data_IF_097552065100
#
_entry.id   IF_097552065100
#
_cell.length_a   1.000
_cell.length_b   1.000
_cell.length_c   1.000
_cell.angle_alpha   90.00
_cell.angle_beta   90.00
_cell.angle_gamma   90.00
#
_symmetry.space_group_name_H-M   'P 1'
#
loop_
_entity.id
_entity.type
_entity.pdbx_description
1 polymer ?
#
# COMPACT_ATOMS: atom_id res chain seq x y z
N UNK A 1 2.06 0.88 -17.20
CA UNK A 1 2.30 1.57 -15.69
C UNK A 1 3.60 1.44 -15.00
N UNK A 2 3.87 2.51 -14.17
CA UNK A 2 5.52 2.84 -13.78
C UNK A 2 5.93 1.27 -13.07
N UNK A 3 7.15 1.20 -12.99
CA UNK A 3 7.30 -0.12 -12.34
C UNK A 3 7.18 0.06 -10.89
N UNK A 4 7.16 1.31 -10.45
CA UNK A 4 7.13 1.19 -8.69
C UNK A 4 6.27 0.93 -8.42
N UNK A 5 4.51 1.15 -9.10
CA UNK A 5 3.32 0.96 -8.63
C UNK A 5 3.43 -0.86 -8.45
N UNK A 6 3.95 -1.27 -9.73
CA UNK A 6 3.31 -2.90 -9.23
C UNK A 6 4.82 -3.31 -8.63
N UNK A 7 5.20 -3.08 -8.18
CA UNK A 7 6.25 -3.49 -6.71
C UNK A 7 5.40 -2.89 -6.19
N UNK A 8 5.05 -1.95 -5.51
CA UNK A 8 4.08 -1.49 -4.54
C UNK A 8 3.09 -2.37 -4.49
N UNK A 9 2.30 -3.03 -5.61
CA UNK A 9 0.96 -3.95 -5.92
C UNK A 9 1.19 -5.14 -5.33
N UNK A 10 2.84 -5.76 -5.67
CA UNK A 10 3.21 -6.83 -5.21
C UNK A 10 3.10 -6.72 -3.82
N UNK A 11 4.18 -6.09 -3.30
CA UNK A 11 4.61 -5.97 -1.01
C UNK A 11 2.76 -6.57 -0.88
N UNK A 12 1.66 -5.19 -1.50
CA UNK A 12 0.21 -5.08 -0.81
C UNK A 12 -0.20 -6.74 -0.92
N UNK A 13 0.43 -7.47 -2.29
CA UNK A 13 -0.37 -9.07 -2.27
C UNK A 13 0.35 -9.96 -1.36
N UNK A 14 1.58 -9.35 -1.18
CA UNK A 14 2.39 -10.50 -0.66
C UNK A 14 1.90 -10.35 1.26
N UNK A 15 1.67 -9.15 1.65
CA UNK A 15 1.60 -8.84 2.72
C UNK A 15 -0.42 -9.47 3.47
N UNK A 16 -1.12 -9.00 2.21
CA UNK A 16 -2.57 -9.96 2.06
C UNK A 16 -2.16 -11.72 2.10
N UNK A 17 -1.43 -11.99 1.63
CA UNK A 17 -0.96 -13.55 1.15
C UNK A 17 -0.11 -13.90 2.93
N UNK A 18 0.71 -13.16 3.45
CA UNK A 18 1.47 -13.25 5.09
C UNK A 18 0.13 -13.20 6.11
N UNK A 19 -0.51 -12.29 6.34
CA UNK A 19 -1.71 -11.78 6.69
C UNK A 19 -2.57 -13.11 6.89
N UNK A 20 -2.89 -13.47 5.60
CA UNK A 20 -4.18 -15.01 5.72
C UNK A 20 -3.07 -16.03 6.95
N UNK A 21 -2.24 -16.25 6.08
CA UNK A 21 -1.16 -17.51 6.85
C UNK A 21 -0.94 -17.43 8.41
N UNK A 22 -0.55 -16.35 8.44
CA UNK A 22 -0.72 -15.48 10.31
C UNK A 22 -1.97 -15.74 11.15
N UNK A 23 -3.38 -15.71 10.21
CA UNK A 23 -4.88 -15.79 10.71
C UNK A 23 -4.82 -17.23 10.65
N UNK A 24 -4.70 -18.04 9.71
CA UNK A 24 -4.92 -19.88 9.69
C UNK A 24 -3.83 -19.92 10.96
N UNK A 25 -2.45 -19.78 11.36
CA UNK A 25 -1.93 -20.21 12.60
C UNK A 25 -2.36 -19.67 13.82
N UNK A 26 -3.04 -18.42 13.87
CA UNK A 26 -3.68 -18.10 15.20
C UNK A 26 -4.97 -18.72 15.18
N UNK A 27 -5.65 -19.05 14.36
CA UNK A 27 -6.99 -20.06 14.50
C UNK A 27 -6.57 -21.29 14.85
N UNK A 28 -5.48 -21.91 14.05
CA UNK A 28 -5.03 -23.67 14.25
C UNK A 28 -4.51 -23.06 15.55
N UNK A 29 -4.09 -22.41 16.54
CA UNK A 29 -3.31 -22.33 18.13
C UNK A 29 -4.78 -22.32 18.54
N UNK A 30 -5.79 -21.35 18.52
CA UNK A 30 -7.12 -21.46 19.14
C UNK A 30 -7.84 -22.67 19.59
N UNK A 31 -7.72 -23.70 18.48
CA UNK A 31 -8.56 -25.02 18.39
C UNK A 31 -7.48 -25.59 19.41
N UNK A 32 -6.42 -26.03 19.87
CA UNK A 32 -5.05 -26.47 20.17
C UNK A 32 -5.74 -25.70 21.61
N UNK A 33 -5.76 -24.97 21.80
CA UNK A 33 -6.01 -24.23 23.36
C UNK A 33 -7.18 -24.26 23.81
N UNK A 34 -8.45 -25.21 23.22
CA UNK A 34 -9.47 -25.58 23.73
C UNK A 34 -9.20 -27.31 24.53
N UNK A 35 -7.80 -27.67 24.13
CA UNK A 35 -7.68 -29.43 24.39
C UNK A 35 -6.80 -29.38 25.62
N UNK A 36 -6.15 -28.29 25.79
CA UNK A 36 -4.89 -29.27 26.92
C UNK A 36 -5.02 -27.79 28.40
N UNK A 37 -5.96 -27.73 29.18
CA UNK A 37 -5.25 -26.85 30.87
C UNK A 37 -4.19 -27.69 31.12
N UNK A 38 -3.06 -27.29 31.61
CA UNK A 38 -2.52 -27.59 32.77
C UNK A 38 -1.03 -26.54 32.89
N UNK A 39 -0.30 -25.46 33.90
CA UNK A 39 0.27 -25.26 34.07
C UNK A 39 1.28 -25.64 34.36
N UNK A 40 2.98 -25.48 34.26
CA UNK A 40 3.27 -24.39 35.23
C UNK A 40 4.86 -23.96 34.51
N UNK A 41 4.97 -22.33 35.40
CA UNK A 41 6.55 -21.98 35.40
C UNK A 41 7.82 -21.21 34.44
N UNK A 42 7.79 -20.06 34.71
CA UNK A 42 8.06 -18.89 34.33
C UNK A 42 9.64 -18.46 33.83
N UNK A 43 10.94 -19.36 34.12
CA UNK A 43 11.77 -19.14 33.52
C UNK A 43 12.18 -19.90 32.47
N UNK A 44 11.76 -20.92 32.05
CA UNK A 44 12.35 -21.61 30.77
C UNK A 44 11.20 -21.45 29.72
N UNK A 45 10.27 -20.51 29.89
CA UNK A 45 9.67 -19.93 28.54
C UNK A 45 10.11 -18.89 27.63
N UNK A 46 10.73 -17.96 28.52
CA UNK A 46 11.96 -16.75 27.10
C UNK A 46 12.29 -17.57 25.83
N UNK A 47 13.04 -18.78 26.35
CA UNK A 47 14.30 -19.23 25.25
C UNK A 47 13.24 -20.18 24.59
N UNK A 48 12.62 -21.18 25.02
CA UNK A 48 11.16 -21.66 24.61
C UNK A 48 10.55 -21.11 23.24
N UNK A 49 9.77 -19.85 23.74
CA UNK A 49 9.08 -18.55 22.93
C UNK A 49 10.21 -18.11 22.06
N UNK A 50 11.18 -17.62 22.35
CA UNK A 50 12.45 -17.68 21.23
C UNK A 50 12.42 -18.19 20.49
N UNK A 51 12.68 -19.55 20.75
CA UNK A 51 13.06 -20.52 19.31
C UNK A 51 12.07 -20.59 18.88
N UNK A 52 10.56 -21.05 18.99
CA UNK A 52 9.39 -20.95 18.08
C UNK A 52 8.80 -19.55 17.70
N UNK A 53 9.16 -18.40 18.09
CA UNK A 53 9.51 -17.19 17.48
C UNK A 53 10.44 -17.43 16.05
N UNK A 54 11.42 -17.66 16.31
CA UNK A 54 12.99 -17.50 15.05
C UNK A 54 11.93 -18.67 14.16
N UNK A 55 11.32 -19.83 14.47
CA UNK A 55 10.81 -20.76 13.21
C UNK A 55 9.62 -20.45 13.09
N UNK A 56 9.02 -19.43 13.26
CA UNK A 56 7.54 -19.14 13.00
C UNK A 56 8.08 -18.41 11.67
N UNK A 57 9.36 -17.31 12.07
CA UNK A 57 9.60 -15.96 11.07
C UNK A 57 10.22 -17.02 10.33
N UNK A 58 11.09 -17.78 10.04
CA UNK A 58 12.03 -18.58 8.97
C UNK A 58 10.49 -19.24 8.45
N UNK A 59 9.72 -19.60 8.49
CA UNK A 59 8.55 -20.01 7.54
C UNK A 59 7.46 -19.17 6.93
N UNK A 60 7.73 -18.17 7.68
CA UNK A 60 7.09 -16.64 7.07
C UNK A 60 7.72 -15.96 5.47
N UNK A 61 8.90 -16.07 6.17
CA UNK A 61 10.37 -15.93 5.17
C UNK A 61 10.14 -16.87 3.99
N UNK A 62 10.12 -17.87 4.01
CA UNK A 62 9.99 -18.93 3.00
C UNK A 62 8.69 -18.87 2.42
N UNK A 63 7.95 -19.04 3.28
CA UNK A 63 6.21 -18.78 2.37
C UNK A 63 6.36 -16.94 1.35
N UNK A 64 7.27 -16.31 1.96
CA UNK A 64 7.05 -14.83 1.42
C UNK A 64 8.32 -14.81 0.12
N UNK A 65 9.21 -15.89 -0.14
CA UNK A 65 10.39 -15.68 -1.38
C UNK A 65 9.17 -16.69 -2.26
N UNK A 66 8.59 -18.01 -1.64
CA UNK A 66 7.38 -18.58 -2.81
C UNK A 66 6.79 -17.81 -3.49
N UNK A 67 5.96 -17.14 -2.61
CA UNK A 67 5.12 -16.45 -3.50
C UNK A 67 5.45 -15.18 -4.22
N UNK A 68 6.50 -14.60 -3.97
CA UNK A 68 7.24 -13.43 -4.77
C UNK A 68 7.66 -14.08 -6.19
N UNK A 69 7.92 -15.56 -6.30
CA UNK A 69 8.45 -16.20 -7.62
C UNK A 69 7.35 -16.24 -8.18
N UNK A 70 5.99 -16.22 -7.71
CA UNK A 70 4.75 -16.56 -8.17
C UNK A 70 4.00 -15.36 -9.39
N UNK A 71 4.46 -14.54 -8.82
CA UNK A 71 4.36 -12.59 -9.06
C UNK A 71 5.10 -12.15 -10.09
N UNK A 72 4.58 -12.58 -11.58
CA UNK A 72 5.09 -12.14 -12.55
C UNK A 72 3.65 -11.63 -13.53
N UNK A 73 4.19 -10.06 -13.63
CA UNK A 73 2.94 -9.08 -14.56
C UNK A 73 3.74 -8.70 -15.68
N UNK A 74 2.48 -9.35 -17.19
CA UNK A 74 2.82 -8.90 -18.05
C UNK A 74 2.33 -7.14 -18.11
N UNK A 75 3.07 -6.07 -18.51
CA UNK A 75 2.17 -4.63 -18.31
C UNK A 75 1.98 -4.00 -19.63
N UNK A 76 2.70 -5.69 -20.80
CA UNK A 76 2.03 -5.10 -22.27
C UNK A 76 0.99 -5.52 -23.29
N UNK A 77 0.47 -5.54 -22.30
CA UNK A 77 -1.39 -6.27 -22.69
C UNK A 77 -1.89 -5.46 -23.64
N UNK A 78 -2.28 -4.10 -23.21
CA UNK A 78 -2.90 -3.56 -23.91
C UNK A 78 -2.22 -2.33 -24.90
N UNK A 79 -1.35 -3.34 -26.00
CA UNK A 79 -0.75 -2.82 -27.21
C UNK A 79 -1.82 -2.27 -27.87
N UNK A 80 -1.85 -1.41 -28.60
CA UNK A 80 -2.63 -0.97 -29.78
C UNK A 80 -2.17 -1.93 -31.21
N UNK A 81 -3.41 -2.26 -32.22
CA UNK A 81 -3.40 -2.98 -32.87
C UNK A 81 -2.05 -4.41 -32.95
N UNK A 82 -2.41 -4.91 -31.39
CA UNK A 82 -2.18 -6.89 -31.35
C UNK A 82 -3.07 -7.39 -32.11
N UNK A 83 -2.69 -8.27 -33.11
CA UNK A 83 -3.19 -9.68 -33.25
C UNK A 83 -3.89 -10.38 -32.78
N UNK A 84 -5.11 -10.25 -32.51
CA UNK A 84 -6.19 -12.13 -31.96
C UNK A 84 -4.89 -13.31 -31.75
N UNK A 85 -5.22 -13.77 -31.34
CA UNK A 85 -4.42 -15.07 -30.64
C UNK A 85 -4.95 -15.82 -30.74
N UNK A 86 -6.61 -15.79 -30.46
CA UNK A 86 -7.51 -16.84 -30.40
C UNK A 86 -7.12 -17.34 -31.29
N UNK A 87 -7.12 -17.80 -32.55
CA UNK A 87 -6.59 -18.38 -33.49
C UNK A 87 -6.07 -19.51 -33.71
N UNK A 88 -5.09 -19.33 -32.99
CA UNK A 88 -3.46 -19.54 -33.07
C UNK A 88 -3.01 -20.53 -31.80
N UNK A 89 -3.41 -20.20 -31.09
CA UNK A 89 -3.35 -20.85 -29.46
C UNK A 89 -4.28 -20.33 -28.51
N UNK A 90 -5.13 -21.60 -27.73
CA UNK A 90 -6.16 -21.24 -26.93
C UNK A 90 -5.46 -21.07 -25.53
N UNK A 91 -3.99 -21.66 -25.33
CA UNK A 91 -3.78 -21.80 -24.02
C UNK A 91 -3.09 -20.34 -23.86
N UNK A 92 -2.33 -19.85 -24.91
CA UNK A 92 -1.44 -18.61 -24.68
C UNK A 92 -2.78 -17.40 -24.69
N UNK A 93 -3.94 -17.71 -25.20
CA UNK A 93 -4.88 -16.36 -25.18
C UNK A 93 -5.82 -15.73 -24.12
N UNK A 94 -5.95 -17.62 -23.51
CA UNK A 94 -5.96 -17.52 -21.72
C UNK A 94 -5.66 -16.87 -20.88
N UNK A 95 -3.86 -17.08 -20.94
CA UNK A 95 -3.12 -16.65 -20.36
C UNK A 95 -3.16 -14.99 -20.87
N UNK A 96 -3.21 -14.35 -21.61
CA UNK A 96 -3.03 -12.86 -22.13
C UNK A 96 -4.90 -12.23 -21.36
N UNK A 97 -5.80 -13.28 -21.39
CA UNK A 97 -6.68 -12.60 -20.87
C UNK A 97 -6.46 -12.65 -19.13
N UNK A 98 -5.73 -13.33 -18.72
CA UNK A 98 -5.51 -13.44 -17.25
C UNK A 98 -4.14 -11.70 -16.61
N UNK A 99 -3.20 -12.08 -17.85
CA UNK A 99 -2.58 -10.90 -17.45
C UNK A 99 -3.48 -9.77 -17.82
N UNK A 100 -4.65 -9.79 -18.51
CA UNK A 100 -5.40 -8.42 -18.98
C UNK A 100 -5.95 -7.77 -17.90
N UNK A 101 -6.77 -9.08 -16.73
CA UNK A 101 -7.42 -8.95 -15.36
C UNK A 101 -6.54 -8.88 -14.46
N UNK A 102 -5.28 -9.32 -14.52
CA UNK A 102 -4.24 -8.54 -13.85
C UNK A 102 -3.73 -6.86 -13.87
N UNK A 103 -3.82 -6.88 -14.67
CA UNK A 103 -3.15 -5.21 -15.13
C UNK A 103 -4.20 -4.20 -14.54
N UNK A 104 -5.52 -4.96 -15.02
CA UNK A 104 -6.78 -3.72 -14.74
C UNK A 104 -7.00 -3.84 -13.29
N UNK A 105 -6.24 -4.83 -12.56
CA UNK A 105 -6.60 -4.84 -10.96
C UNK A 105 -5.17 -4.03 -10.69
N UNK A 106 -4.27 -3.90 -11.64
CA UNK A 106 -3.38 -2.70 -10.55
C UNK A 106 -3.67 -1.65 -10.86
N UNK A 107 -4.65 -1.27 -12.38
CA UNK A 107 -5.37 0.24 -12.77
C UNK A 107 -6.14 0.49 -11.53
N UNK A 108 -7.16 -0.38 -10.95
CA UNK A 108 -7.69 -0.02 -9.86
C UNK A 108 -7.41 0.24 -8.04
N UNK A 109 -6.12 -0.68 -8.08
CA UNK A 109 -5.27 -0.38 -7.38
C UNK A 109 -4.86 1.13 -6.93
N UNK A 110 -4.15 1.44 -8.66
CA UNK A 110 -3.50 3.05 -8.37
C UNK A 110 -5.04 3.74 -8.15
N UNK A 111 -5.72 3.86 -8.69
CA UNK A 111 -6.94 4.69 -8.25
C UNK A 111 -7.37 4.69 -7.13
N UNK A 112 -7.82 3.49 -6.78
CA UNK A 112 -8.46 3.31 -5.21
C UNK A 112 -8.21 3.84 -3.87
N UNK A 113 -6.78 3.20 -4.23
CA UNK A 113 -5.71 3.09 -2.95
C UNK A 113 -4.40 4.16 -2.97
N UNK A 114 -3.71 4.35 -3.91
CA UNK A 114 -2.37 4.93 -4.28
C UNK A 114 -2.71 6.19 -4.54
N UNK A 115 -3.54 6.79 -5.44
CA UNK A 115 -4.07 8.37 -5.20
C UNK A 115 -4.42 9.19 -4.21
N UNK A 116 -5.40 8.48 -3.40
CA UNK A 116 -6.21 8.88 -2.52
C UNK A 116 -4.61 8.74 -0.77
N UNK A 117 -4.43 7.67 -1.07
CA UNK A 117 -2.90 7.61 -0.06
C UNK A 117 -1.53 8.96 -0.11
N UNK A 118 -1.38 8.99 -1.42
CA UNK A 118 -0.36 10.15 -1.58
C UNK A 118 -1.52 11.33 -0.84
N UNK A 119 -2.48 11.74 -1.60
CA UNK A 119 -2.91 13.16 -0.96
C UNK A 119 -3.44 13.23 0.45
N UNK A 120 -3.24 11.89 1.15
CA UNK A 120 -3.46 11.77 2.66
C UNK A 120 -1.80 12.19 3.36
N UNK A 121 -0.84 11.38 2.36
CA UNK A 121 0.38 11.44 3.00
C UNK A 121 0.97 12.77 2.62
N UNK A 122 0.22 13.66 1.66
CA UNK A 122 1.35 15.30 1.70
C UNK A 122 0.11 16.27 2.52
N UNK A 123 -0.83 15.75 2.78
CA UNK A 123 -1.54 16.39 4.11
C UNK A 123 -0.96 16.24 5.17
N UNK A 124 -0.88 14.86 5.87
CA UNK A 124 -0.36 14.46 7.05
C UNK A 124 1.21 14.95 7.05
N UNK A 125 1.79 15.10 6.12
CA UNK A 125 3.58 15.58 5.87
C UNK A 125 3.59 17.27 6.05
N UNK A 126 2.36 17.94 5.57
CA UNK A 126 2.53 19.58 6.35
C UNK A 126 2.55 19.41 7.95
N UNK A 127 1.54 18.54 8.80
CA UNK A 127 1.37 18.53 10.28
C UNK A 127 2.88 17.70 10.88
N UNK A 128 3.73 17.17 10.11
CA UNK A 128 4.64 16.02 10.55
C UNK A 128 5.91 16.61 10.30
N UNK A 129 6.29 18.22 9.32
CA UNK A 129 7.26 18.38 8.89
C UNK A 129 8.05 17.61 7.80
N UNK A 130 7.45 16.69 6.64
CA UNK A 130 7.92 16.55 5.46
C UNK A 130 7.82 17.40 4.08
N UNK A 131 8.68 17.46 4.01
CA UNK A 131 8.97 18.18 2.79
C UNK A 131 8.11 18.10 1.77
N UNK A 132 7.10 19.03 1.91
CA UNK A 132 6.13 19.29 0.42
C UNK A 132 7.10 19.50 -0.88
N UNK A 133 6.85 19.21 -1.77
CA UNK A 133 7.96 19.76 -3.32
C UNK A 133 7.77 20.74 -3.63
N UNK A 134 8.56 21.85 -3.47
CA UNK A 134 8.19 23.04 -3.74
C UNK A 134 8.33 23.04 -5.30
N UNK A 135 9.38 22.17 -5.92
CA UNK A 135 9.59 22.40 -7.37
C UNK A 135 9.03 21.37 -8.10
N UNK A 136 8.82 21.81 -9.23
CA UNK A 136 8.58 20.85 -10.13
C UNK A 136 8.80 19.47 -10.51
N UNK A 137 10.44 19.59 -10.61
CA UNK A 137 11.52 18.76 -10.53
C UNK A 137 11.09 17.44 -9.77
N UNK A 138 10.81 18.10 -8.53
CA UNK A 138 11.09 16.89 -7.20
C UNK A 138 9.43 16.50 -6.92
N UNK A 139 8.36 17.47 -7.46
CA UNK A 139 6.82 16.92 -7.49
C UNK A 139 7.03 15.80 -8.54
N UNK A 140 7.44 15.71 -9.60
CA UNK A 140 7.48 15.19 -10.39
C UNK A 140 8.51 13.62 -10.01
N UNK A 141 9.43 13.94 -9.33
CA UNK A 141 10.19 12.47 -8.63
C UNK A 141 9.16 12.04 -7.69
N UNK A 142 8.43 12.85 -6.35
CA UNK A 142 7.73 12.29 -5.58
C UNK A 142 6.76 11.58 -5.92
N UNK A 143 5.92 11.37 -6.87
CA UNK A 143 5.07 11.22 -7.62
C UNK A 143 4.92 9.65 -8.45
N UNK A 144 6.33 9.82 -9.17
CA UNK A 144 7.33 9.07 -9.92
C UNK A 144 7.46 7.92 -8.89
N UNK A 145 7.86 7.96 -7.13
CA UNK A 145 7.97 7.26 -6.45
C UNK A 145 6.73 6.10 -5.87
N UNK A 146 5.95 7.14 -5.89
CA UNK A 146 4.57 6.08 -5.66
C UNK A 146 4.02 5.80 -6.60
N UNK A 147 4.94 5.24 -7.76
CA UNK A 147 4.11 5.08 -9.25
C UNK A 147 3.31 5.67 -10.02
N UNK A 148 2.74 6.88 -9.69
CA UNK A 148 2.06 7.57 -10.50
C UNK A 148 2.41 8.31 -11.64
N UNK A 149 1.85 8.37 -12.98
CA UNK A 149 2.58 9.04 -14.06
C UNK A 149 1.76 10.28 -14.08
N UNK A 150 2.50 10.97 -14.14
CA UNK A 150 1.99 12.64 -14.30
C UNK A 150 0.78 12.84 -15.16
N UNK A 151 0.18 12.14 -15.43
CA UNK A 151 -0.84 12.26 -16.74
C UNK A 151 -1.74 12.12 -15.27
N UNK A 152 -2.03 11.56 -14.44
CA UNK A 152 -3.20 11.86 -13.22
C UNK A 152 -2.85 12.79 -12.30
N UNK A 153 -2.19 13.65 -12.48
CA UNK A 153 -2.07 15.06 -11.72
C UNK A 153 -3.62 15.78 -11.53
N UNK A 154 -4.43 15.93 -12.59
CA UNK A 154 -5.74 16.06 -12.51
C UNK A 154 -6.29 15.27 -11.79
N UNK A 155 -6.42 14.06 -11.56
CA UNK A 155 -7.03 13.47 -10.73
C UNK A 155 -6.76 13.65 -9.05
N UNK A 156 -5.67 13.85 -8.82
CA UNK A 156 -5.02 14.37 -7.85
C UNK A 156 -5.65 15.60 -7.48
N UNK A 157 -5.53 17.04 -8.16
CA UNK A 157 -5.97 17.66 -8.10
C UNK A 157 -7.77 17.70 -7.76
N UNK A 158 -8.13 17.30 -8.31
CA UNK A 158 -9.87 16.89 -7.87
C UNK A 158 -10.05 16.19 -6.52
N UNK A 159 -9.38 15.25 -5.90
CA UNK A 159 -9.09 14.74 -4.61
C UNK A 159 -8.57 16.22 -3.66
N UNK A 160 -7.90 16.76 -4.04
CA UNK A 160 -7.28 17.82 -3.44
C UNK A 160 -8.88 18.75 -3.54
N UNK A 161 -8.95 19.11 -4.07
CA UNK A 161 -10.36 20.28 -4.06
C UNK A 161 -11.53 19.28 -3.60
N UNK A 162 -11.69 18.22 -3.41
CA UNK A 162 -12.83 17.32 -2.74
C UNK A 162 -12.38 17.23 -1.23
N UNK A 163 -11.21 16.72 -0.58
CA UNK A 163 -10.69 17.54 0.42
C UNK A 163 -10.65 18.59 0.90
N UNK A 164 -10.08 19.90 0.65
CA UNK A 164 -10.51 21.11 0.68
C UNK A 164 -11.70 21.80 1.19
N UNK A 165 -12.70 21.40 0.10
CA UNK A 165 -14.15 21.20 0.83
C UNK A 165 -14.46 20.55 2.39
N UNK A 166 -14.09 19.54 1.91
CA UNK A 166 -14.46 18.79 3.57
C UNK A 166 -14.00 19.97 4.95
N UNK A 167 -12.62 20.14 4.65
CA UNK A 167 -11.74 21.23 5.62
C UNK A 167 -13.37 22.17 5.56
N UNK A 168 -13.41 23.35 4.86
CA UNK A 168 -14.10 24.41 4.67
C UNK A 168 -15.06 23.80 5.68
N UNK A 169 -16.60 22.75 5.36
CA UNK A 169 -17.40 22.15 5.66
C UNK A 169 -17.49 22.37 7.52
N UNK A 170 -16.11 21.58 7.99
CA UNK A 170 -15.32 21.08 8.99
C UNK A 170 -15.16 22.50 10.00
N UNK A 171 -14.57 23.42 9.18
CA UNK A 171 -14.77 25.20 9.96
C UNK A 171 -15.72 25.59 10.21
N UNK A 172 -17.19 25.31 9.29
CA UNK A 172 -18.38 25.54 9.38
C UNK A 172 -19.03 24.81 10.61
N UNK A 173 -18.54 23.72 11.05
CA UNK A 173 -19.45 23.01 12.63
C UNK A 173 -18.43 23.47 13.53
N UNK A 174 -17.02 24.09 13.36
CA UNK A 174 -16.68 24.04 14.87
C UNK A 174 -15.75 23.26 15.11
N UNK A 175 -14.92 22.97 13.98
CA UNK A 175 -13.85 21.39 14.39
C UNK A 175 -12.66 22.02 14.40
N UNK A 176 -11.37 22.11 15.41
CA UNK A 176 -10.77 22.51 15.32
C UNK A 176 -9.67 22.16 14.32
N UNK A 177 -9.51 22.78 13.40
CA UNK A 177 -8.53 22.09 12.67
C UNK A 177 -6.82 22.63 12.35
N UNK A 178 -6.07 21.63 12.74
CA UNK A 178 -4.89 21.92 12.58
C UNK A 178 -4.08 22.68 11.69
N UNK A 179 -4.46 23.96 11.49
CA UNK A 179 -3.76 25.05 10.68
C UNK A 179 -2.63 25.21 11.80
N UNK A 180 -1.06 25.16 10.65
CA UNK A 180 -0.04 25.75 11.23
C UNK A 180 -0.62 27.10 11.77
N UNK A 181 -0.23 27.47 12.96
CA UNK A 181 -0.01 28.58 13.81
C UNK A 181 1.19 29.37 13.25
N UNK A 182 1.64 30.26 12.92
CA UNK A 182 2.62 30.86 12.81
C UNK A 182 3.30 31.08 14.22
N UNK A 183 4.89 30.24 13.84
CA UNK A 183 5.33 30.62 15.40
C UNK A 183 5.67 31.41 16.44
N UNK A 184 5.04 31.53 17.69
CA UNK A 184 5.03 32.50 18.68
C UNK A 184 6.28 33.49 18.11
N UNK A 185 7.82 33.11 18.06
CA UNK A 185 8.85 33.45 18.35
C UNK A 185 8.38 34.70 16.75
N UNK A 186 8.00 34.19 15.77
CA UNK A 186 7.88 35.27 14.69
C UNK A 186 7.17 36.67 14.95
N UNK A 187 5.95 36.75 15.82
CA UNK A 187 5.31 37.64 16.76
C UNK A 187 5.82 38.64 17.39
N UNK A 188 6.40 37.56 18.03
CA UNK A 188 7.59 38.48 19.26
C UNK A 188 9.03 39.41 18.59
N UNK A 189 9.11 39.52 17.43
CA UNK A 189 10.56 40.27 16.36
C UNK A 189 9.24 41.53 16.35
N UNK A 190 7.93 41.70 16.06
CA UNK A 190 6.88 43.15 16.30
C UNK A 190 6.25 44.20 17.37
N UNK A 191 7.13 43.73 18.16
CA UNK A 191 7.26 44.41 19.25
C UNK A 191 8.77 44.88 19.72
#
# INVERSE_FOLDING_TARGET
>A
LRPELVSSYAEMKVGNHLSKIIKEDEDLLKGESAATGDDPSADNEAESKAKKLAEKRAKIEKAEKEYIKTLKYNVNVFIPDMRSIEDLDKDAHEQLQKDEEEVRNIARYLFETVLPKVTTAIRISSEHGLMIPLEGGSLTEFIHQYGINCRYLGRLAELAAEEEAKDIADEKVGVNLPRQRMPMCWLELLE
#
